data_IF_904886652303
#
_entry.id   IF_904886652303
#
_cell.length_a   1.000
_cell.length_b   1.000
_cell.length_c   1.000
_cell.angle_alpha   90.00
_cell.angle_beta   90.00
_cell.angle_gamma   90.00
#
_symmetry.space_group_name_H-M   'P 1'
#
loop_
_entity.id
_entity.type
_entity.pdbx_description
1 polymer ?
#
# COMPACT_ATOMS: atom_id res chain seq x y z
N UNK A 1 -0.46 -29.71 3.46
CA UNK A 1 -1.90 -29.98 3.63
C UNK A 1 -1.63 -29.23 1.80
N UNK A 2 -2.50 -29.51 1.15
CA UNK A 2 -2.39 -29.12 -0.69
C UNK A 2 -3.94 -27.91 -0.07
N UNK A 3 -3.64 -26.79 -0.77
CA UNK A 3 -4.15 -25.47 -0.78
C UNK A 3 -4.71 -25.74 -2.49
N UNK A 4 -5.79 -25.49 -2.55
CA UNK A 4 -6.43 -25.22 -3.53
C UNK A 4 -7.12 -23.54 -3.44
N UNK A 5 -6.69 -22.40 -4.23
CA UNK A 5 -7.13 -21.27 -4.73
C UNK A 5 -8.14 -20.97 -5.49
N UNK A 6 -9.59 -19.80 -5.18
CA UNK A 6 -10.56 -20.00 -5.90
C UNK A 6 -10.62 -19.00 -6.05
N UNK A 7 -10.29 -18.15 -7.27
CA UNK A 7 -10.05 -16.21 -7.47
C UNK A 7 -12.21 -16.04 -6.99
N UNK A 8 -12.48 -15.17 -6.03
CA UNK A 8 -13.47 -14.75 -6.20
C UNK A 8 -13.75 -13.63 -7.02
N UNK A 9 -14.40 -13.61 -7.82
CA UNK A 9 -14.98 -12.33 -9.37
C UNK A 9 -16.26 -11.96 -8.71
N UNK A 10 -16.24 -10.41 -9.22
CA UNK A 10 -17.11 -9.49 -9.29
C UNK A 10 -18.40 -10.18 -9.85
N UNK A 11 -19.36 -10.39 -9.37
CA UNK A 11 -20.24 -10.25 -10.86
C UNK A 11 -21.69 -9.29 -11.18
N UNK A 12 -21.36 -9.24 -12.24
CA UNK A 12 -22.38 -8.39 -12.48
C UNK A 12 -21.76 -6.88 -12.69
N UNK A 13 -20.79 -6.39 -12.86
CA UNK A 13 -20.57 -4.87 -12.90
C UNK A 13 -20.59 -4.58 -14.80
N UNK A 14 -21.59 -3.58 -15.08
CA UNK A 14 -22.02 -2.91 -16.26
C UNK A 14 -20.67 -1.81 -16.17
N UNK A 15 -20.03 -2.34 -17.07
CA UNK A 15 -19.47 -1.33 -17.66
C UNK A 15 -19.72 -0.37 -18.05
N UNK A 16 -20.47 1.13 -17.84
CA UNK A 16 -20.64 2.16 -18.26
C UNK A 16 -20.06 3.17 -18.19
N UNK A 17 -18.77 3.56 -18.55
CA UNK A 17 -17.37 4.62 -18.41
C UNK A 17 -17.96 5.46 -19.53
N UNK A 18 -18.50 6.41 -18.96
CA UNK A 18 -19.02 7.65 -20.46
C UNK A 18 -17.25 7.98 -20.79
N UNK A 19 -17.84 8.51 -22.24
CA UNK A 19 -16.31 8.81 -22.66
C UNK A 19 -15.87 10.68 -21.67
N UNK A 20 -16.61 11.07 -21.68
CA UNK A 20 -16.32 12.52 -20.75
C UNK A 20 -15.66 12.14 -19.14
N UNK A 21 -15.40 10.74 -18.75
CA UNK A 21 -14.69 10.48 -17.60
C UNK A 21 -13.76 10.08 -18.51
N UNK A 22 -13.20 9.46 -19.69
CA UNK A 22 -12.13 8.98 -20.20
C UNK A 22 -11.50 10.37 -20.65
N UNK A 23 -11.86 11.00 -21.23
CA UNK A 23 -11.44 12.45 -21.66
C UNK A 23 -10.70 13.06 -20.18
N UNK A 24 -10.70 12.90 -18.81
CA UNK A 24 -9.96 13.27 -17.80
C UNK A 24 -8.48 12.68 -17.73
N UNK A 25 -8.43 11.72 -18.37
CA UNK A 25 -7.38 10.72 -18.15
C UNK A 25 -6.08 11.20 -19.06
N UNK A 26 -4.95 10.91 -18.43
CA UNK A 26 -3.54 11.32 -18.83
C UNK A 26 -3.23 10.16 -20.25
N UNK A 27 -2.81 10.67 -21.56
CA UNK A 27 -2.73 9.52 -22.67
C UNK A 27 -1.61 8.50 -22.35
N UNK A 28 -1.17 8.37 -21.59
CA UNK A 28 -0.37 7.21 -21.22
C UNK A 28 -0.44 7.41 -19.45
N UNK A 29 -0.95 5.58 -19.60
CA UNK A 29 -1.51 5.20 -18.12
C UNK A 29 -1.28 3.84 -18.01
N UNK A 30 -0.85 3.46 -16.32
CA UNK A 30 -0.56 2.28 -15.53
C UNK A 30 -1.57 2.04 -15.59
N UNK A 31 -2.41 0.88 -15.67
CA UNK A 31 -3.60 0.22 -15.10
C UNK A 31 -3.41 -0.95 -14.61
N UNK A 32 -3.86 -0.54 -13.22
CA UNK A 32 -3.39 -1.44 -11.88
C UNK A 32 -5.17 -1.84 -11.58
N UNK A 33 -4.73 -3.00 -11.03
CA UNK A 33 -6.38 -3.84 -10.49
C UNK A 33 -6.23 -4.90 -9.68
N UNK A 34 -7.45 -5.30 -8.69
CA UNK A 34 -7.51 -5.67 -7.71
C UNK A 34 -8.06 -6.93 -8.17
N UNK A 35 -7.46 -8.42 -7.73
CA UNK A 35 -8.05 -9.62 -8.11
C UNK A 35 -9.63 -9.69 -8.20
N UNK A 36 -10.56 -9.21 -7.71
CA UNK A 36 -12.01 -9.57 -7.88
C UNK A 36 -12.57 -8.95 -9.12
N UNK A 37 -11.63 -7.62 -9.70
CA UNK A 37 -11.95 -6.59 -10.60
C UNK A 37 -11.12 -7.27 -12.28
N UNK A 38 -10.31 -8.60 -12.31
CA UNK A 38 -9.97 -8.78 -13.39
C UNK A 38 -10.73 -8.32 -14.71
N UNK A 39 -11.67 -9.31 -14.62
CA UNK A 39 -12.60 -9.13 -16.08
C UNK A 39 -12.72 -7.65 -16.10
N UNK A 40 -13.94 -6.74 -15.34
CA UNK A 40 -13.61 -5.48 -15.57
C UNK A 40 -12.56 -4.60 -15.69
N UNK A 41 -11.06 -4.83 -15.47
CA UNK A 41 -9.96 -4.00 -15.89
C UNK A 41 -9.62 -4.65 -17.10
N UNK A 42 -9.80 -5.78 -18.11
CA UNK A 42 -9.94 -6.45 -19.29
C UNK A 42 -10.46 -5.14 -19.72
N UNK A 43 -12.02 -5.42 -19.50
CA UNK A 43 -13.15 -4.85 -21.02
C UNK A 43 -12.24 -3.12 -20.45
N UNK A 44 -11.76 -2.85 -19.28
CA UNK A 44 -11.45 -1.33 -19.45
C UNK A 44 -10.12 -0.54 -20.67
N UNK A 45 -9.12 -1.69 -20.19
CA UNK A 45 -7.95 -1.63 -21.08
C UNK A 45 -8.25 -1.43 -22.28
N UNK A 46 -9.69 -2.66 -23.15
CA UNK A 46 -9.63 -2.20 -24.99
C UNK A 46 -10.62 -0.88 -24.95
N UNK A 47 -10.97 -0.96 -23.79
CA UNK A 47 -12.29 0.70 -24.00
C UNK A 47 -11.27 2.05 -24.18
N UNK A 48 -9.99 2.15 -23.33
CA UNK A 48 -9.25 3.16 -23.12
C UNK A 48 -8.53 3.34 -24.68
N UNK A 49 -7.43 1.67 -24.79
CA UNK A 49 -6.86 1.76 -26.04
C UNK A 49 -7.63 2.29 -27.32
N UNK A 50 -9.20 1.78 -27.11
CA UNK A 50 -10.28 2.17 -28.08
C UNK A 50 -10.25 4.00 -28.68
N UNK A 51 -10.24 4.52 -27.37
CA UNK A 51 -10.03 5.97 -27.11
C UNK A 51 -8.55 6.55 -27.07
N UNK A 52 -8.06 5.93 -27.62
CA UNK A 52 -6.54 6.58 -27.87
C UNK A 52 -5.73 7.22 -26.55
N UNK A 53 -5.88 6.45 -25.80
CA UNK A 53 -5.20 6.35 -24.55
C UNK A 53 -4.00 4.75 -24.74
N UNK A 54 -2.82 5.15 -24.40
CA UNK A 54 -1.66 4.27 -24.27
C UNK A 54 -1.82 3.50 -23.26
N UNK A 55 -1.93 2.14 -22.92
CA UNK A 55 -1.67 1.47 -21.41
C UNK A 55 -0.32 0.87 -21.68
N UNK A 56 0.41 1.81 -20.71
CA UNK A 56 1.89 1.31 -20.98
C UNK A 56 2.06 0.13 -19.63
N UNK A 57 1.79 -0.07 -18.93
CA UNK A 57 1.37 -1.45 -18.04
C UNK A 57 0.16 -1.72 -17.15
N UNK A 58 0.14 -3.23 -17.43
CA UNK A 58 -1.17 -3.63 -16.65
C UNK A 58 -0.77 -4.89 -16.17
N UNK A 59 -1.03 -4.39 -15.04
CA UNK A 59 -0.94 -5.51 -13.58
C UNK A 59 -2.21 -5.45 -12.62
N UNK A 60 -2.03 -7.00 -11.91
CA UNK A 60 -2.61 -7.10 -10.66
C UNK A 60 -1.79 -6.65 -9.32
N UNK A 61 -2.52 -5.84 -8.52
CA UNK A 61 -2.14 -5.07 -7.61
C UNK A 61 -2.60 -5.68 -6.07
N UNK A 62 -1.60 -5.91 -5.06
CA UNK A 62 -2.25 -5.54 -3.67
C UNK A 62 -1.78 -4.79 -2.86
N UNK A 63 -2.51 -4.11 -1.55
CA UNK A 63 -1.95 -3.12 -0.81
C UNK A 63 -0.21 -2.67 -0.80
N UNK A 64 -0.25 -4.35 -0.64
CA UNK A 64 1.36 -4.30 -0.21
C UNK A 64 2.49 -4.67 -1.25
N UNK A 65 1.62 -4.48 -2.44
CA UNK A 65 2.24 -4.60 -3.92
C UNK A 65 3.46 -3.38 -4.39
N UNK A 66 4.44 -3.74 -4.75
CA UNK A 66 5.82 -2.64 -5.19
C UNK A 66 5.59 -2.51 -6.68
N UNK A 67 5.10 -1.81 -6.75
CA UNK A 67 5.02 -0.52 -8.09
C UNK A 67 5.90 0.62 -7.95
N UNK A 68 6.61 0.71 -9.39
CA UNK A 68 7.30 1.76 -9.45
C UNK A 68 6.66 2.66 -10.60
N UNK A 69 5.88 3.50 -10.55
CA UNK A 69 5.34 4.10 -11.95
C UNK A 69 5.60 5.03 -12.73
N UNK A 70 6.28 5.12 -13.90
CA UNK A 70 6.53 6.01 -14.19
C UNK A 70 5.49 7.48 -15.10
N UNK A 71 4.65 6.53 -15.21
CA UNK A 71 3.48 7.63 -15.66
C UNK A 71 2.11 6.83 -14.79
N UNK A 72 1.28 8.08 -14.75
CA UNK A 72 -0.10 8.08 -14.15
C UNK A 72 -0.97 6.98 -13.87
N UNK A 73 -0.94 6.16 -13.04
CA UNK A 73 -1.59 5.15 -12.75
C UNK A 73 -3.33 5.19 -12.40
N UNK A 74 -4.01 3.99 -13.33
CA UNK A 74 -5.78 4.33 -12.74
C UNK A 74 -6.04 2.70 -12.37
N UNK A 75 -6.13 2.68 -11.14
CA UNK A 75 -6.78 1.70 -10.15
C UNK A 75 -8.17 1.37 -10.45
N UNK A 76 -8.29 0.02 -11.34
CA UNK A 76 -9.46 -0.80 -10.78
C UNK A 76 -9.89 -1.79 -9.50
N UNK A 77 -10.78 -1.04 -8.75
CA UNK A 77 -10.94 -1.63 -7.69
C UNK A 77 -11.68 -1.11 -6.46
N UNK A 78 -11.89 -1.63 -5.20
CA UNK A 78 -12.65 -0.99 -4.31
C UNK A 78 -11.57 -0.62 -3.14
N UNK A 79 -11.98 0.27 -2.34
CA UNK A 79 -11.04 0.63 -0.97
C UNK A 79 -9.76 1.21 -1.49
N UNK A 80 -9.84 2.71 -0.51
CA UNK A 80 -8.57 3.84 -0.28
C UNK A 80 -7.30 3.37 -0.13
N UNK A 81 -7.37 2.15 0.38
CA UNK A 81 -6.08 1.78 0.88
C UNK A 81 -5.13 1.13 -0.26
N UNK A 82 -5.69 0.55 -0.96
CA UNK A 82 -4.75 -0.01 -1.63
C UNK A 82 -4.36 1.86 -3.36
N UNK A 83 -5.33 2.50 -3.36
CA UNK A 83 -4.41 3.32 -3.83
C UNK A 83 -3.57 4.15 -3.12
N UNK A 84 -3.87 4.10 -1.42
CA UNK A 84 -2.57 5.03 -0.68
C UNK A 84 -1.01 4.47 -0.57
N UNK A 85 -1.09 3.09 -0.42
CA UNK A 85 0.17 2.71 -1.00
C UNK A 85 0.55 2.91 -2.03
N UNK A 86 0.34 3.09 -3.22
CA UNK A 86 0.27 3.37 -4.38
C UNK A 86 0.74 4.74 -4.69
N UNK A 87 0.20 5.54 -3.65
CA UNK A 87 0.45 6.80 -4.13
C UNK A 87 1.96 7.68 -3.58
N UNK A 88 2.48 6.50 -3.04
CA UNK A 88 3.80 7.44 -2.97
C UNK A 88 4.97 6.89 -4.15
N UNK A 89 4.50 6.58 -4.71
CA UNK A 89 5.06 5.81 -6.33
C UNK A 89 4.48 5.54 -7.30
N UNK A 90 4.02 6.72 -7.49
CA UNK A 90 3.24 7.25 -9.00
C UNK A 90 2.87 8.71 -8.87
N UNK A 91 2.98 9.26 -9.98
CA UNK A 91 3.15 10.97 -10.25
C UNK A 91 1.46 11.07 -9.90
N UNK A 92 0.85 10.58 -10.52
CA UNK A 92 -0.77 10.62 -10.37
C UNK A 92 -1.74 9.29 -9.96
N UNK A 93 -2.63 9.59 -9.18
CA UNK A 93 -3.17 8.39 -9.21
C UNK A 93 -4.56 8.65 -9.10
N UNK A 94 -5.45 7.63 -9.94
CA UNK A 94 -6.96 7.87 -10.23
C UNK A 94 -7.66 6.71 -9.86
N UNK A 95 -8.88 6.75 -9.49
CA UNK A 95 -9.94 4.99 -9.40
C UNK A 95 -10.73 5.49 -10.50
N UNK A 96 -11.07 4.46 -10.30
CA UNK A 96 -12.53 3.83 -10.63
C UNK A 96 -13.30 3.58 -9.73
N UNK A 97 -14.29 4.18 -9.55
CA UNK A 97 -15.55 4.17 -8.12
C UNK A 97 -16.97 4.18 -8.81
N UNK A 98 -17.71 3.40 -9.10
CA UNK A 98 -19.01 3.68 -9.77
C UNK A 98 -19.24 4.42 -11.23
N UNK A 99 -18.57 3.42 -12.08
CA UNK A 99 -18.42 3.88 -13.08
C UNK A 99 -18.30 5.44 -13.23
N UNK A 100 -17.36 5.72 -12.39
CA UNK A 100 -16.93 7.54 -12.33
C UNK A 100 -15.06 7.36 -12.28
N UNK A 101 -14.43 8.59 -12.71
CA UNK A 101 -12.88 8.46 -12.70
C UNK A 101 -12.65 9.73 -11.53
N UNK A 102 -12.45 9.14 -10.58
CA UNK A 102 -11.84 9.85 -9.32
C UNK A 102 -9.91 10.34 -9.36
N UNK A 103 -9.60 11.44 -9.80
CA UNK A 103 -8.31 11.92 -9.25
C UNK A 103 -8.35 12.15 -7.93
N UNK A 104 -6.98 11.36 -7.32
CA UNK A 104 -6.63 11.27 -5.99
C UNK A 104 -6.28 13.10 -5.62
N UNK A 105 -6.79 13.86 -4.55
CA UNK A 105 -6.43 15.09 -4.41
C UNK A 105 -5.05 15.13 -4.04
N UNK A 106 -4.41 16.01 -4.56
CA UNK A 106 -2.61 16.73 -3.83
C UNK A 106 -2.97 16.65 -2.55
N UNK A 107 -3.64 17.42 -2.06
CA UNK A 107 -3.92 17.71 -0.63
C UNK A 107 -3.72 16.15 0.08
N UNK A 108 -5.12 15.38 -0.39
CA UNK A 108 -4.87 14.32 0.89
C UNK A 108 -3.44 13.00 0.32
N UNK A 109 -2.65 13.16 -0.67
CA UNK A 109 -1.18 12.69 -0.87
C UNK A 109 -0.40 13.44 0.10
N UNK A 110 -0.18 14.69 0.28
CA UNK A 110 0.53 15.43 1.07
C UNK A 110 -0.06 15.46 2.22
N UNK A 111 -0.77 15.49 2.87
CA UNK A 111 -1.14 14.69 4.33
C UNK A 111 -0.98 13.34 4.76
N UNK A 112 -0.71 12.83 3.66
CA UNK A 112 -0.29 11.25 3.60
C UNK A 112 1.53 11.84 3.60
N UNK A 113 1.94 12.09 3.18
CA UNK A 113 3.28 12.16 3.25
C UNK A 113 4.06 12.88 5.00
N UNK A 114 3.13 14.22 5.08
CA UNK A 114 3.24 14.13 6.08
C UNK A 114 3.22 13.57 7.66
N UNK A 115 2.24 12.39 7.62
CA UNK A 115 2.00 11.65 8.69
C UNK A 115 3.10 10.43 8.62
N UNK A 116 3.42 10.31 7.30
CA UNK A 116 4.93 9.47 6.91
C UNK A 116 6.22 9.65 7.62
N UNK A 117 6.22 11.36 7.30
CA UNK A 117 7.32 11.90 8.05
C UNK A 117 7.03 12.08 9.31
N UNK A 118 6.18 12.46 9.51
CA UNK A 118 6.37 12.68 11.52
C UNK A 118 6.63 11.14 12.38
N UNK A 119 5.57 10.34 11.67
CA UNK A 119 6.15 9.37 12.15
C UNK A 119 7.72 8.45 11.91
N UNK A 120 8.49 9.11 10.75
CA UNK A 120 9.92 8.78 10.83
C UNK A 120 11.00 9.90 11.71
N UNK A 121 10.36 10.76 11.96
CA UNK A 121 10.90 11.38 13.00
C UNK A 121 10.75 11.39 14.45
N UNK A 122 9.46 10.56 14.66
CA UNK A 122 9.20 10.21 16.31
C UNK A 122 10.07 8.99 16.21
N UNK A 123 10.13 7.67 15.30
CA UNK A 123 11.43 6.52 15.30
C UNK A 123 13.21 7.30 15.79
N UNK A 124 13.20 8.80 15.00
CA UNK A 124 14.80 9.15 15.01
C UNK A 124 14.82 9.20 16.16
N UNK A 125 14.07 9.86 16.77
CA UNK A 125 13.99 10.40 18.33
C UNK A 125 13.60 9.82 19.33
N UNK A 126 13.49 8.59 19.19
CA UNK A 126 13.02 7.27 20.26
C UNK A 126 14.10 6.49 20.65
N UNK A 127 14.37 6.40 21.76
CA UNK A 127 15.12 5.46 22.54
C UNK A 127 15.26 4.46 22.77
N UNK A 128 13.52 3.99 22.94
CA UNK A 128 13.16 2.77 22.77
C UNK A 128 12.24 2.04 21.74
N UNK A 129 12.47 1.06 20.62
CA UNK A 129 11.86 0.38 19.84
C UNK A 129 11.16 -0.64 19.79
N UNK A 130 10.23 -0.99 19.20
CA UNK A 130 9.69 -2.31 19.30
C UNK A 130 9.96 -2.83 17.61
N UNK A 131 10.38 -3.67 17.39
CA UNK A 131 9.71 -4.53 16.24
C UNK A 131 8.89 -5.11 16.01
N UNK A 132 7.90 -5.00 15.15
CA UNK A 132 6.82 -5.96 14.92
C UNK A 132 7.21 -6.94 13.65
N UNK A 133 6.77 -8.25 14.32
CA UNK A 133 6.64 -9.42 13.30
C UNK A 133 5.13 -10.26 13.63
N UNK A 134 4.77 -10.30 11.93
CA UNK A 134 3.67 -10.78 11.94
C UNK A 134 3.87 -12.24 11.86
N UNK A 135 3.41 -13.37 12.95
CA UNK A 135 3.12 -14.90 12.10
C UNK A 135 2.61 -15.37 10.83
N UNK A 136 2.02 -14.84 10.30
CA UNK A 136 0.89 -15.18 9.58
C UNK A 136 2.25 -15.59 7.94
N UNK A 137 1.60 -16.03 7.32
CA UNK A 137 2.22 -16.59 6.53
C UNK A 137 2.28 -15.51 5.28
N UNK A 138 3.21 -15.16 4.65
CA UNK A 138 3.56 -14.08 3.57
C UNK A 138 3.69 -13.20 4.17
N UNK A 139 3.27 -12.72 5.37
CA UNK A 139 3.86 -11.54 6.48
C UNK A 139 5.04 -11.77 7.74
N UNK A 140 5.42 -12.88 7.89
CA UNK A 140 6.38 -12.98 8.46
C UNK A 140 8.21 -12.91 7.95
N UNK A 141 8.52 -11.91 8.62
CA UNK A 141 9.55 -11.46 8.39
C UNK A 141 10.80 -11.28 9.33
N UNK A 142 10.69 -12.69 10.03
CA UNK A 142 11.49 -12.46 11.24
C UNK A 142 13.35 -12.40 11.42
N UNK A 143 13.37 -12.67 10.09
CA UNK A 143 14.92 -13.11 9.73
C UNK A 143 15.62 -11.04 9.34
N UNK A 144 14.47 -10.80 8.74
CA UNK A 144 14.51 -9.12 8.82
C UNK A 144 14.67 -8.39 10.06
N UNK A 145 13.91 -8.66 10.93
CA UNK A 145 13.29 -8.31 12.47
C UNK A 145 14.74 -8.27 13.18
N UNK A 146 15.33 -9.46 13.07
CA UNK A 146 16.90 -9.91 13.62
C UNK A 146 17.83 -8.85 13.06
N UNK A 147 17.93 -8.92 11.94
CA UNK A 147 18.96 -7.82 11.44
C UNK A 147 18.72 -6.13 11.58
N UNK A 148 17.96 -6.13 11.87
CA UNK A 148 17.35 -4.92 11.97
C UNK A 148 17.80 -4.15 13.59
N UNK A 149 16.99 -5.36 14.41
CA UNK A 149 17.75 -5.24 16.28
C UNK A 149 19.00 -4.95 16.45
N UNK A 150 20.11 -6.22 15.40
CA UNK A 150 21.35 -5.84 15.20
C UNK A 150 22.03 -4.56 14.94
N UNK A 151 21.58 -3.83 14.04
CA UNK A 151 21.72 -2.12 13.20
C UNK A 151 21.15 -1.22 14.47
N UNK A 152 20.40 -1.70 15.12
CA UNK A 152 19.77 -1.17 16.44
C UNK A 152 20.70 -0.90 17.57
N UNK A 153 21.34 -2.10 17.80
CA UNK A 153 22.01 -1.97 18.92
C UNK A 153 23.43 -1.72 18.79
N UNK A 154 23.87 -1.25 17.04
CA UNK A 154 25.24 -0.24 17.12
C UNK A 154 25.32 1.03 17.09
N UNK A 155 23.22 1.44 17.90
CA UNK A 155 23.58 2.63 18.11
C UNK A 155 22.94 2.81 19.48
N UNK A 156 22.39 3.92 20.14
CA UNK A 156 22.72 4.04 21.50
C UNK A 156 20.69 3.90 21.85
N UNK A 157 20.15 2.62 21.12
CA UNK A 157 18.84 2.58 21.01
C UNK A 157 18.77 1.13 21.74
N UNK A 158 17.57 1.24 22.41
CA UNK A 158 16.98 -0.40 22.83
C UNK A 158 16.07 -0.70 22.13
N UNK A 159 16.22 -2.30 21.78
CA UNK A 159 15.61 -2.70 20.44
C UNK A 159 14.90 -3.95 20.91
N UNK A 160 13.15 -4.18 20.99
CA UNK A 160 13.52 -5.68 21.26
C UNK A 160 12.11 -6.27 20.07
N UNK A 161 11.83 -7.56 20.15
CA UNK A 161 10.84 -7.72 18.82
C UNK A 161 9.81 -8.35 19.25
N UNK A 162 8.88 -8.33 18.46
CA UNK A 162 7.38 -8.49 19.21
C UNK A 162 6.74 -9.46 18.26
N UNK A 163 6.40 -10.70 18.23
CA UNK A 163 5.83 -11.70 17.93
C UNK A 163 4.77 -11.73 17.82
N UNK A 164 3.15 -11.65 16.57
CA UNK A 164 1.95 -12.08 16.80
C UNK A 164 1.75 -12.27 15.61
N UNK A 165 0.26 -13.71 16.06
CA UNK A 165 -0.29 -13.93 14.94
C UNK A 165 -1.45 -12.25 14.07
N UNK A 166 -2.28 -12.17 14.90
CA UNK A 166 -2.91 -10.63 15.03
C UNK A 166 -2.38 -9.76 15.43
N UNK A 167 -1.94 -8.55 15.52
CA UNK A 167 -1.44 -7.40 15.54
C UNK A 167 -2.34 -6.76 15.97
N UNK A 168 -2.54 -6.73 16.94
CA UNK A 168 -3.46 -5.46 17.28
C UNK A 168 -3.32 -3.62 17.92
N UNK A 169 -3.42 -3.01 17.13
CA UNK A 169 -2.42 -1.81 17.54
C UNK A 169 -2.58 -1.06 18.97
N UNK A 170 -3.87 -1.87 19.33
CA UNK A 170 -3.96 -0.92 20.60
C UNK A 170 -3.41 -1.34 21.91
N UNK A 171 -2.76 -3.00 21.65
CA UNK A 171 -2.39 -3.59 22.96
C UNK A 171 -0.43 -3.29 22.67
N UNK A 172 -0.38 -2.48 21.48
CA UNK A 172 1.49 -2.13 21.92
C UNK A 172 1.29 -0.31 22.96
N UNK A 173 0.43 0.26 22.87
CA UNK A 173 0.42 0.95 24.12
C UNK A 173 0.81 0.18 25.97
N UNK A 174 0.43 -1.00 25.86
CA UNK A 174 0.65 -1.60 26.82
C UNK A 174 2.53 -1.93 27.21
N UNK A 175 2.83 -1.50 26.04
CA UNK A 175 4.52 -1.97 25.85
C UNK A 175 5.33 -0.13 26.45
N UNK A 176 6.54 -0.31 27.24
CA UNK A 176 6.76 0.88 27.15
C UNK A 176 8.11 1.21 25.49
N UNK A 177 7.68 1.81 24.79
CA UNK A 177 7.93 1.46 23.71
C UNK A 177 7.59 3.10 23.10
N UNK A 178 8.56 3.54 22.60
CA UNK A 178 8.73 4.92 22.05
C UNK A 178 8.25 5.24 20.58
N UNK A 179 8.52 4.37 19.85
CA UNK A 179 8.12 4.18 18.42
C UNK A 179 8.50 2.85 17.81
N UNK A 180 7.70 2.21 16.54
CA UNK A 180 7.70 1.19 16.25
C UNK A 180 8.23 0.73 14.81
N UNK A 181 9.08 -0.03 14.92
CA UNK A 181 9.34 -0.79 13.16
C UNK A 181 8.52 -2.01 13.09
N UNK A 182 7.47 -1.90 11.87
CA UNK A 182 6.61 -2.77 11.16
C UNK A 182 7.41 -3.40 10.11
N UNK A 183 7.54 -4.71 10.15
CA UNK A 183 7.97 -6.06 9.62
C UNK A 183 6.91 -6.78 8.57
N UNK A 184 6.07 -6.56 9.20
CA UNK A 184 4.50 -7.59 8.93
C UNK A 184 3.43 -6.56 7.23
N UNK A 185 2.47 -6.62 7.44
CA UNK A 185 1.60 -6.16 6.48
C UNK A 185 1.85 -4.41 6.54
N UNK A 186 2.62 -3.87 5.71
CA UNK A 186 2.91 -2.52 5.50
C UNK A 186 1.39 -1.32 5.62
N UNK A 187 0.35 -1.89 5.37
CA UNK A 187 -0.96 -1.25 5.97
C UNK A 187 -0.83 -0.58 7.47
N UNK A 188 -0.61 -1.44 8.54
CA UNK A 188 -0.09 -1.11 9.99
C UNK A 188 0.29 0.05 10.16
N UNK A 189 1.08 0.29 9.23
CA UNK A 189 1.78 1.79 9.14
C UNK A 189 0.73 2.80 9.10
N UNK A 190 -0.46 2.91 8.45
CA UNK A 190 -1.09 3.95 7.91
C UNK A 190 -2.02 3.84 9.16
N UNK A 191 -2.46 3.51 10.05
CA UNK A 191 -3.50 3.30 11.42
C UNK A 191 -2.40 4.14 13.09
N UNK A 192 -1.10 4.14 12.43
CA UNK A 192 -0.48 4.96 13.34
C UNK A 192 0.42 5.84 13.47
N UNK A 193 0.61 7.06 13.78
CA UNK A 193 1.91 7.86 13.75
C UNK A 193 3.24 7.46 14.33
N UNK A 194 2.64 5.78 15.40
CA UNK A 194 4.49 5.71 15.93
C UNK A 194 4.74 4.42 15.44
N UNK A 195 4.06 4.25 14.28
CA UNK A 195 4.45 2.74 13.58
C UNK A 195 5.30 3.46 12.49
N UNK A 196 6.70 3.20 11.72
CA UNK A 196 6.98 2.99 10.50
C UNK A 196 7.27 1.57 9.93
N UNK A 197 7.48 1.64 8.59
CA UNK A 197 7.56 0.79 7.97
C UNK A 197 9.19 0.22 7.66
N UNK A 198 9.82 -0.80 7.96
CA UNK A 198 10.86 -1.40 7.52
C UNK A 198 11.51 -0.72 6.43
N UNK A 199 10.93 -0.54 5.58
CA UNK A 199 11.49 0.04 4.02
C UNK A 199 11.58 1.69 4.46
N UNK A 200 10.85 2.59 5.18
CA UNK A 200 11.25 3.30 5.48
C UNK A 200 12.48 3.87 6.55
N UNK A 201 12.50 2.90 7.09
CA UNK A 201 14.22 2.93 8.07
C UNK A 201 15.74 3.05 7.23
N UNK A 202 16.25 3.77 7.23
CA UNK A 202 17.46 3.49 6.45
C UNK A 202 18.93 3.87 7.44
N UNK A 203 18.69 2.84 8.28
CA UNK A 203 19.97 2.14 9.22
C UNK A 203 21.05 1.36 9.21
#
# INVERSE_FOLDING_TARGET
>A
MRIIYIESKLKNLELNLPITEIKKLPKRLFLAYSVQYKNLANSIKILLESNNINITKFKQVLGCSKINAKEPVLLIGTGRFHAINLYLRAPEIYTLENNKIIQVSKQEIEQLKIKRKTALMKFLSADKIGIIVSTKLGQENIKRAIKLKQKLEKTCKQSYIFLSNNINIAELENFNINSWINTACPGLALDSNKIVNADEVKI
#
